data_IF_906153652296
#
_entry.id   IF_906153652296
#
_cell.length_a   1.000
_cell.length_b   1.000
_cell.length_c   1.000
_cell.angle_alpha   90.00
_cell.angle_beta   90.00
_cell.angle_gamma   90.00
#
_symmetry.space_group_name_H-M   'P 1'
#
loop_
_entity.id
_entity.type
_entity.pdbx_description
1 polymer ?
#
# COMPACT_ATOMS: atom_id res chain seq x y z
N UNK A 1 -23.58 8.51 -9.05
CA UNK A 1 -22.92 7.35 -8.09
C UNK A 1 -24.75 7.52 -7.22
N UNK A 2 -25.60 6.86 -7.24
CA UNK A 2 -26.46 6.28 -5.91
C UNK A 2 -26.05 6.88 -5.00
N UNK A 3 -27.27 8.03 -4.55
CA UNK A 3 -27.24 8.54 -3.31
C UNK A 3 -27.17 7.08 -2.24
N UNK A 4 -27.30 6.32 -2.41
CA UNK A 4 -27.52 5.13 -1.10
C UNK A 4 -25.95 4.76 -0.85
N UNK A 5 -25.26 4.42 -2.08
CA UNK A 5 -23.81 4.11 -1.80
C UNK A 5 -22.93 5.35 -1.27
N UNK A 6 -23.30 6.58 -1.33
CA UNK A 6 -22.60 7.67 -0.85
C UNK A 6 -23.20 7.53 0.76
N UNK A 7 -24.04 7.37 1.06
CA UNK A 7 -24.08 7.29 2.23
C UNK A 7 -23.81 5.75 3.27
N UNK A 8 -23.76 4.91 2.06
CA UNK A 8 -23.04 3.40 3.33
C UNK A 8 -21.50 3.88 3.17
N UNK A 9 -20.93 4.58 1.70
CA UNK A 9 -19.65 4.57 2.12
C UNK A 9 -19.03 5.61 3.38
N UNK A 10 -20.13 6.55 3.71
CA UNK A 10 -19.73 8.06 5.07
C UNK A 10 -19.76 6.79 6.11
N UNK A 11 -21.21 5.82 6.12
CA UNK A 11 -21.42 5.25 7.44
C UNK A 11 -19.93 4.08 7.55
N UNK A 12 -19.17 3.87 6.64
CA UNK A 12 -18.45 2.86 7.13
C UNK A 12 -17.11 3.76 7.55
N UNK A 13 -16.62 4.99 6.80
CA UNK A 13 -15.68 5.82 6.80
C UNK A 13 -15.83 6.05 8.63
N UNK A 14 -17.27 6.56 9.07
CA UNK A 14 -17.55 6.86 10.53
C UNK A 14 -17.32 5.84 11.25
N UNK A 15 -17.57 4.06 11.27
CA UNK A 15 -17.85 3.22 11.91
C UNK A 15 -16.00 3.03 12.21
N UNK A 16 -15.56 2.82 10.98
CA UNK A 16 -13.59 2.89 11.09
C UNK A 16 -13.27 4.10 12.08
N UNK A 17 -13.46 5.83 11.61
CA UNK A 17 -13.29 6.03 12.23
C UNK A 17 -13.14 6.06 14.10
N UNK A 18 -14.47 6.17 14.53
CA UNK A 18 -14.84 5.98 15.75
C UNK A 18 -13.82 4.92 16.07
N UNK A 19 -13.76 3.83 15.46
CA UNK A 19 -13.52 2.46 15.94
C UNK A 19 -12.36 2.36 16.46
N UNK A 20 -11.45 2.93 15.24
CA UNK A 20 -9.83 1.97 15.03
C UNK A 20 -8.95 3.25 14.95
N UNK A 21 -9.14 4.81 14.71
CA UNK A 21 -8.46 5.78 14.69
C UNK A 21 -7.93 5.90 16.06
N UNK A 22 -6.58 6.17 16.25
CA UNK A 22 -6.05 6.82 17.02
C UNK A 22 -4.36 6.89 17.25
N UNK A 23 -4.12 8.38 18.36
CA UNK A 23 -2.65 8.79 18.20
C UNK A 23 -1.80 7.77 18.52
N UNK A 24 -0.49 7.79 17.67
CA UNK A 24 0.54 6.72 18.12
C UNK A 24 0.60 7.53 19.18
N UNK A 25 0.88 7.09 20.25
CA UNK A 25 1.79 6.91 21.63
C UNK A 25 1.67 8.37 22.25
N UNK A 26 0.73 8.60 22.03
CA UNK A 26 -0.46 10.32 22.34
C UNK A 26 0.67 11.66 21.83
N UNK A 27 1.81 11.03 20.81
CA UNK A 27 2.59 11.94 19.81
C UNK A 27 1.17 12.78 19.36
N UNK A 28 1.43 14.45 18.85
CA UNK A 28 0.38 14.73 18.19
C UNK A 28 0.84 15.51 16.87
N UNK A 29 -1.06 15.35 16.28
CA UNK A 29 -0.73 15.22 15.07
C UNK A 29 -0.31 14.27 14.13
N UNK A 30 -0.29 12.76 14.95
CA UNK A 30 -0.26 11.35 14.51
C UNK A 30 -1.38 10.81 14.62
N UNK A 31 -1.52 9.71 13.48
CA UNK A 31 -2.80 9.28 13.37
C UNK A 31 -2.62 7.79 12.98
N UNK A 32 -2.81 6.55 13.41
CA UNK A 32 -2.92 5.14 12.57
C UNK A 32 -4.46 4.51 12.96
N UNK A 33 -4.62 3.57 12.69
CA UNK A 33 -6.10 2.41 13.16
C UNK A 33 -5.18 1.17 13.42
N UNK A 34 -5.84 1.04 14.91
CA UNK A 34 -5.77 0.01 15.40
C UNK A 34 -6.02 -1.14 14.68
N UNK A 35 -6.28 -2.54 14.95
CA UNK A 35 -6.66 -3.74 14.15
C UNK A 35 -8.15 -4.19 14.46
N UNK A 36 -8.21 -4.66 15.94
CA UNK A 36 -9.36 -4.84 17.28
C UNK A 36 -10.37 -3.83 17.23
N UNK A 37 -11.40 -4.53 17.79
CA UNK A 37 -12.84 -3.20 18.71
C UNK A 37 -13.32 -4.25 19.18
N UNK A 38 -13.32 -3.88 20.23
CA UNK A 38 -12.39 -2.97 21.12
C UNK A 38 -11.26 -3.68 21.45
N UNK A 39 -10.25 -2.41 21.33
CA UNK A 39 -8.75 -2.99 20.85
C UNK A 39 -8.51 -3.51 22.63
N UNK A 40 -7.46 -4.61 22.14
CA UNK A 40 -6.66 -4.84 23.31
C UNK A 40 -5.86 -3.71 23.42
N UNK A 41 -4.68 -4.10 24.82
CA UNK A 41 -3.88 -3.10 25.59
C UNK A 41 -2.53 -3.11 24.42
N UNK A 42 -2.45 -4.52 23.69
CA UNK A 42 -1.21 -4.83 22.69
C UNK A 42 -1.89 -3.80 21.42
N UNK A 43 -3.31 -3.78 21.26
CA UNK A 43 -3.77 -3.43 19.73
C UNK A 43 -3.45 -1.46 20.15
N UNK A 44 -3.84 -1.11 21.18
CA UNK A 44 -3.75 0.30 21.41
C UNK A 44 -2.28 0.93 21.71
N UNK A 45 -1.16 -0.19 21.72
CA UNK A 45 0.62 0.29 21.88
C UNK A 45 0.68 0.27 20.46
N UNK A 46 0.23 -0.15 19.87
CA UNK A 46 0.88 -0.72 18.54
C UNK A 46 1.91 -1.56 18.31
N UNK A 47 1.57 -2.45 19.42
CA UNK A 47 2.83 -3.61 19.87
C UNK A 47 3.00 -4.90 18.33
N UNK A 48 2.14 -4.61 17.76
CA UNK A 48 2.27 -5.25 15.99
C UNK A 48 2.06 -3.84 15.16
N UNK A 49 3.22 -4.15 14.23
CA UNK A 49 3.27 -3.47 13.00
C UNK A 49 2.85 -3.65 11.72
N UNK A 50 2.00 -3.24 11.24
CA UNK A 50 0.66 -3.60 10.20
C UNK A 50 1.23 -2.48 8.81
N UNK A 51 2.25 -2.59 8.35
CA UNK A 51 2.77 -0.94 7.83
C UNK A 51 1.78 -1.27 6.56
N UNK A 52 1.47 -2.18 5.67
CA UNK A 52 0.42 -2.46 4.58
C UNK A 52 -1.11 -1.54 5.03
N UNK A 53 -1.10 -2.28 6.29
CA UNK A 53 -2.90 -2.14 6.53
C UNK A 53 -2.83 -0.52 6.46
N UNK A 54 -2.23 -0.06 7.61
CA UNK A 54 -1.73 1.66 7.28
C UNK A 54 -1.63 2.55 6.18
N UNK A 55 -1.34 1.84 5.34
CA UNK A 55 -0.96 2.35 4.08
C UNK A 55 -2.41 2.15 2.97
N UNK A 56 -2.89 0.49 3.59
CA UNK A 56 -4.82 0.63 2.62
C UNK A 56 -5.63 1.80 3.53
N UNK A 57 -4.85 1.89 5.03
CA UNK A 57 -5.94 2.97 5.65
C UNK A 57 -5.83 4.29 4.94
N UNK A 58 -4.35 4.93 4.49
CA UNK A 58 -4.65 6.26 4.00
C UNK A 58 -5.28 5.94 2.75
N UNK A 59 -5.46 5.41 2.19
CA UNK A 59 -6.17 4.67 0.50
C UNK A 59 -7.53 5.01 0.80
N UNK A 60 -8.05 4.67 1.82
CA UNK A 60 -9.27 4.75 2.36
C UNK A 60 -9.94 6.20 2.52
N UNK A 61 -8.51 6.64 3.49
CA UNK A 61 -9.13 8.32 3.74
C UNK A 61 -9.06 9.24 2.44
N UNK A 62 -8.57 8.72 1.62
CA UNK A 62 -7.86 9.74 -0.11
C UNK A 62 -9.45 9.36 -0.20
N UNK A 63 -9.70 8.52 -0.29
CA UNK A 63 -11.50 7.99 -1.08
C UNK A 63 -12.51 8.55 -0.68
N UNK A 64 -12.47 8.68 1.04
CA UNK A 64 -13.28 9.96 1.63
C UNK A 64 -13.15 11.07 1.14
N UNK A 65 -11.88 11.50 0.94
CA UNK A 65 -11.82 12.85 0.72
C UNK A 65 -12.40 13.12 -0.65
N UNK A 66 -12.14 12.54 -1.47
CA UNK A 66 -12.26 12.72 -3.25
C UNK A 66 -14.00 12.38 -3.37
N UNK A 67 -14.33 11.64 -2.44
CA UNK A 67 -16.24 11.45 -2.61
C UNK A 67 -16.91 13.12 -2.51
N UNK A 68 -16.45 13.13 -1.00
CA UNK A 68 -16.93 14.39 -0.55
C UNK A 68 -15.45 15.33 0.27
N UNK A 69 -15.17 16.36 -0.61
CA UNK A 69 -13.94 16.80 -0.13
C UNK A 69 -13.95 18.11 1.73
N UNK A 70 -13.11 17.58 2.37
CA UNK A 70 -13.19 18.51 3.73
C UNK A 70 -12.22 18.65 3.85
N UNK A 71 -11.75 20.02 4.90
CA UNK A 71 -10.70 20.23 5.35
C UNK A 71 -9.68 19.02 6.50
N UNK A 72 -10.46 18.85 7.24
CA UNK A 72 -10.54 18.21 8.24
C UNK A 72 -10.02 16.56 7.88
N UNK A 73 -10.59 16.02 6.52
CA UNK A 73 -10.18 15.09 6.10
C UNK A 73 -8.36 14.91 5.18
N UNK A 74 -8.13 15.77 4.62
CA UNK A 74 -6.94 16.47 4.27
C UNK A 74 -5.58 16.88 5.57
N UNK A 75 -6.64 17.10 6.42
CA UNK A 75 -5.50 17.11 8.26
C UNK A 75 -5.47 15.30 8.37
N UNK A 76 -6.83 14.81 8.28
CA UNK A 76 -6.51 13.25 8.44
C UNK A 76 -5.56 12.16 7.35
N UNK A 77 -5.15 12.62 6.45
CA UNK A 77 -4.96 12.01 5.55
C UNK A 77 -2.86 12.28 6.12
N UNK A 78 -2.88 13.83 6.32
CA UNK A 78 -1.67 13.80 6.77
C UNK A 78 -1.05 13.95 8.10
N UNK A 79 -2.05 13.68 9.20
CA UNK A 79 -1.77 12.77 10.18
C UNK A 79 -1.17 11.35 10.25
N UNK A 80 -2.10 10.45 8.95
CA UNK A 80 -1.73 9.05 8.93
C UNK A 80 -0.44 8.93 8.28
N UNK A 81 0.18 9.58 7.32
CA UNK A 81 1.48 9.59 6.94
C UNK A 81 2.33 9.93 8.02
N UNK A 82 2.28 10.84 8.98
CA UNK A 82 3.21 11.29 9.64
C UNK A 82 3.25 9.84 10.83
N UNK A 83 1.88 9.79 11.31
CA UNK A 83 1.96 8.42 11.95
C UNK A 83 2.69 7.18 11.53
N UNK A 84 2.22 6.52 10.25
CA UNK A 84 3.57 5.97 8.97
C UNK A 84 4.89 5.97 9.50
N UNK A 85 5.40 7.43 9.27
CA UNK A 85 6.45 7.16 9.12
C UNK A 85 7.63 7.42 10.96
N UNK A 86 6.75 7.80 11.37
CA UNK A 86 7.03 7.57 12.64
C UNK A 86 6.83 6.57 13.97
N UNK A 87 6.12 5.42 12.89
CA UNK A 87 6.13 4.00 13.98
C UNK A 87 7.00 3.51 13.36
N UNK A 88 7.13 3.83 12.17
CA UNK A 88 8.62 2.97 11.34
C UNK A 88 9.98 4.02 11.57
N UNK A 89 10.15 4.34 12.52
CA UNK A 89 11.24 4.97 12.97
C UNK A 89 11.76 5.80 12.13
N UNK A 90 11.09 6.55 11.48
CA UNK A 90 11.83 7.84 10.58
C UNK A 90 11.89 7.51 9.32
N UNK A 91 11.44 6.14 8.68
CA UNK A 91 12.13 5.59 7.76
C UNK A 91 10.81 5.06 6.60
N UNK A 92 10.55 5.31 5.55
CA UNK A 92 10.11 5.09 4.68
C UNK A 92 9.92 3.35 3.98
N UNK A 93 11.16 2.46 3.90
CA UNK A 93 11.84 1.75 3.56
C UNK A 93 11.21 0.50 4.66
N UNK A 94 10.98 -0.95 4.21
CA UNK A 94 10.21 -1.69 4.99
C UNK A 94 11.35 -3.09 4.00
N UNK A 95 11.31 -3.83 4.69
CA UNK A 95 12.04 -5.09 4.34
C UNK A 95 11.16 -5.89 3.24
N UNK A 96 9.81 -5.92 3.21
CA UNK A 96 8.74 -5.87 1.96
C UNK A 96 8.70 -5.47 1.21
N UNK A 97 8.56 -5.66 -0.56
CA UNK A 97 8.36 -4.90 -1.39
C UNK A 97 7.01 -5.19 -1.81
N UNK A 98 6.21 -5.35 -1.88
CA UNK A 98 4.50 -5.30 -1.42
C UNK A 98 4.19 -4.33 -0.50
N UNK A 99 4.44 -4.24 0.94
CA UNK A 99 4.43 -3.26 1.77
C UNK A 99 5.00 -1.87 1.54
N UNK A 100 5.66 -1.63 0.88
CA UNK A 100 6.97 -0.54 0.34
C UNK A 100 5.82 -0.38 -1.55
N UNK A 101 5.57 -1.60 -2.12
CA UNK A 101 4.30 -0.83 -3.20
C UNK A 101 3.28 -0.14 -2.61
N UNK A 102 2.22 -0.90 -1.96
CA UNK A 102 1.35 -0.24 -1.34
C UNK A 102 1.12 1.19 -0.72
N UNK A 103 2.46 1.59 0.36
CA UNK A 103 2.68 2.75 0.70
C UNK A 103 2.84 3.55 -0.70
N UNK A 104 3.39 3.24 -1.53
CA UNK A 104 3.86 4.40 -2.77
C UNK A 104 2.75 4.70 -3.73
N UNK A 105 1.63 3.36 -3.70
CA UNK A 105 0.18 3.96 -4.59
C UNK A 105 -0.38 4.79 -3.71
N UNK A 106 -0.69 4.52 -2.14
CA UNK A 106 -0.96 5.71 -1.29
C UNK A 106 -0.69 6.76 -1.17
N UNK A 107 0.65 7.21 -1.20
CA UNK A 107 0.76 8.35 -0.92
C UNK A 107 0.93 9.24 -2.31
N UNK A 108 0.99 8.57 -3.55
CA UNK A 108 1.04 9.18 -4.93
C UNK A 108 -1.02 9.66 -5.17
N UNK A 109 -1.62 8.54 -4.69
CA UNK A 109 -2.87 9.10 -4.45
C UNK A 109 -3.26 10.33 -4.12
N UNK A 110 -2.60 10.42 -2.64
CA UNK A 110 -2.75 11.23 -1.53
C UNK A 110 -2.48 12.28 -2.34
N UNK A 111 -1.51 12.81 -2.99
CA UNK A 111 -0.29 13.91 -3.96
C UNK A 111 -2.12 14.56 -4.66
N UNK A 112 -1.72 13.33 -5.77
CA UNK A 112 -2.45 13.50 -6.91
C UNK A 112 -4.19 13.78 -6.76
N UNK A 113 -4.21 12.98 -5.89
CA UNK A 113 -6.00 13.16 -5.22
C UNK A 113 -5.90 14.43 -4.35
N UNK A 114 -5.56 14.52 -3.15
CA UNK A 114 -5.50 15.39 -1.69
C UNK A 114 -4.74 16.54 -1.75
N UNK A 115 -3.81 16.58 -2.66
CA UNK A 115 -3.07 17.95 -2.32
C UNK A 115 -2.47 17.25 -1.49
N UNK A 116 -1.63 16.50 -0.89
CA UNK A 116 -1.07 15.68 0.38
C UNK A 116 0.38 15.35 -0.40
N UNK A 117 1.26 16.57 -0.84
CA UNK A 117 2.36 15.83 -1.56
C UNK A 117 3.61 15.14 0.01
N UNK A 118 4.37 14.22 -0.85
CA UNK A 118 4.76 13.41 -0.21
C UNK A 118 6.26 12.82 -0.96
N UNK A 119 7.25 13.90 -1.74
CA UNK A 119 7.99 13.62 -2.65
C UNK A 119 9.29 13.05 -2.17
N UNK A 120 9.79 12.89 -1.30
CA UNK A 120 10.92 12.24 -0.34
C UNK A 120 10.35 11.36 -0.48
N UNK A 121 9.65 11.06 0.11
CA UNK A 121 8.71 9.32 0.63
C UNK A 121 8.74 8.58 -1.09
N UNK A 122 7.88 9.04 -2.32
CA UNK A 122 7.58 8.59 -3.31
C UNK A 122 9.12 8.58 -3.99
N UNK A 123 9.98 9.55 -3.85
CA UNK A 123 11.60 9.53 -4.87
C UNK A 123 12.18 7.75 -4.00
N UNK A 124 11.90 7.62 -2.81
CA UNK A 124 12.56 6.14 -1.91
C UNK A 124 11.91 5.30 -2.22
N UNK A 125 10.70 5.34 -2.45
CA UNK A 125 9.83 4.23 -2.56
C UNK A 125 10.40 3.67 -3.92
N UNK A 126 10.57 4.49 -5.17
CA UNK A 126 10.26 4.52 -6.44
C UNK A 126 11.90 3.96 -6.57
N UNK A 127 12.61 4.35 -5.96
CA UNK A 127 14.17 4.30 -6.23
C UNK A 127 14.00 2.31 -5.70
N UNK A 128 13.38 1.96 -4.15
CA UNK A 128 13.21 0.81 -3.92
C UNK A 128 12.49 -0.42 -5.14
N UNK A 129 12.40 0.12 -5.88
CA UNK A 129 10.95 -1.06 -6.15
C UNK A 129 11.60 -1.09 -7.97
N UNK A 130 11.97 0.17 -8.43
CA UNK A 130 13.28 -0.39 -9.76
C UNK A 130 14.06 -1.14 -9.42
N UNK A 131 15.61 -0.79 -8.38
CA UNK A 131 16.27 -1.22 -8.23
C UNK A 131 16.36 -2.68 -7.85
N UNK A 132 15.33 -3.43 -7.44
CA UNK A 132 15.17 -4.48 -6.87
C UNK A 132 14.44 -5.55 -7.80
N UNK A 133 14.11 -4.71 -9.16
CA UNK A 133 14.50 -5.85 -10.31
C UNK A 133 15.35 -6.59 -10.65
N UNK A 134 15.28 -7.72 -10.92
CA UNK A 134 15.98 -9.02 -10.87
C UNK A 134 16.23 -9.58 -12.65
N UNK A 135 17.11 -8.53 -13.22
CA UNK A 135 16.50 -9.77 -14.59
C UNK A 135 17.30 -11.09 -15.41
N UNK A 136 18.12 -11.55 -13.98
CA UNK A 136 19.03 -12.42 -14.35
C UNK A 136 18.19 -13.77 -13.50
N UNK A 137 17.05 -13.74 -12.97
CA UNK A 137 16.35 -14.63 -12.50
C UNK A 137 14.79 -14.38 -13.23
N UNK A 138 14.68 -13.84 -14.71
CA UNK A 138 13.55 -13.37 -15.78
C UNK A 138 12.91 -12.44 -15.45
N UNK A 139 13.13 -11.84 -14.62
CA UNK A 139 12.67 -10.06 -14.26
C UNK A 139 11.86 -10.69 -13.02
N UNK A 140 10.90 -9.46 -12.32
CA UNK A 140 10.11 -9.09 -11.16
C UNK A 140 11.07 -8.96 -10.14
N UNK A 141 10.37 -8.64 -9.30
CA UNK A 141 10.76 -8.15 -7.65
C UNK A 141 10.58 -9.05 -7.01
N UNK A 142 11.46 -9.44 -5.84
CA UNK A 142 10.96 -10.25 -4.87
C UNK A 142 10.11 -9.79 -3.68
N UNK A 143 9.27 -10.73 -3.19
CA UNK A 143 8.99 -10.31 -1.96
C UNK A 143 9.47 -9.36 -1.22
N UNK A 144 10.55 -10.01 -0.54
CA UNK A 144 11.19 -9.56 0.59
C UNK A 144 12.79 -9.66 0.32
N UNK A 145 13.60 -8.44 0.57
CA UNK A 145 14.76 -8.45 0.98
C UNK A 145 15.37 -10.06 0.81
N UNK A 146 16.55 -10.49 0.23
CA UNK A 146 17.17 -11.72 -0.01
C UNK A 146 16.73 -12.90 -0.25
N UNK A 147 14.74 -12.44 -1.01
CA UNK A 147 13.97 -13.68 -0.93
C UNK A 147 14.78 -13.95 -2.22
N UNK A 148 14.25 -15.41 -2.69
CA UNK A 148 14.16 -16.23 -4.23
C UNK A 148 12.77 -16.13 -4.83
N UNK A 149 11.51 -15.76 -3.82
CA UNK A 149 10.06 -15.89 -3.86
C UNK A 149 10.02 -14.43 -4.93
N UNK A 150 9.34 -14.41 -6.30
CA UNK A 150 9.01 -13.11 -6.45
C UNK A 150 7.63 -13.55 -6.94
N UNK A 151 6.49 -12.47 -6.35
CA UNK A 151 5.02 -12.58 -6.50
C UNK A 151 4.25 -11.40 -6.88
N UNK A 152 2.51 -11.49 -7.50
CA UNK A 152 1.82 -10.94 -7.95
C UNK A 152 2.03 -9.47 -7.04
N UNK A 153 1.80 -9.87 -5.66
CA UNK A 153 1.70 -8.89 -4.90
C UNK A 153 2.46 -7.66 -4.94
N UNK A 154 3.90 -7.89 -4.89
CA UNK A 154 4.79 -7.24 -5.25
C UNK A 154 4.97 -6.48 -6.62
N UNK A 155 4.56 -7.16 -7.68
CA UNK A 155 5.13 -6.70 -8.60
C UNK A 155 3.95 -5.63 -9.09
N UNK A 156 2.80 -6.18 -9.02
CA UNK A 156 1.22 -5.49 -9.54
C UNK A 156 1.23 -4.17 -9.28
N UNK A 157 1.32 -4.11 -8.00
CA UNK A 157 1.39 -2.04 -7.33
C UNK A 157 2.29 -1.79 -7.37
N UNK A 158 3.55 -2.61 -7.82
CA UNK A 158 4.90 -1.31 -7.75
C UNK A 158 4.52 -1.33 -9.50
N UNK A 159 4.01 -1.53 -10.64
CA UNK A 159 3.73 -1.14 -11.88
C UNK A 159 2.57 -0.59 -11.80
N UNK A 160 1.54 -0.43 -11.08
CA UNK A 160 0.33 0.50 -11.29
C UNK A 160 1.13 2.04 -10.79
N UNK A 161 1.77 2.34 -9.50
CA UNK A 161 2.89 2.70 -8.71
C UNK A 161 3.50 3.58 -10.03
N UNK A 162 4.87 2.62 -10.45
CA UNK A 162 5.36 3.58 -11.56
C UNK A 162 4.71 3.94 -12.79
N UNK A 163 3.58 3.27 -13.28
CA UNK A 163 3.25 3.81 -14.22
C UNK A 163 2.49 5.23 -14.26
N UNK A 164 2.17 5.48 -13.07
CA UNK A 164 1.63 6.87 -12.37
C UNK A 164 2.85 8.11 -12.16
N UNK A 165 3.85 7.58 -11.81
CA UNK A 165 4.88 8.02 -10.65
C UNK A 165 6.44 8.17 -11.74
N UNK A 166 6.18 9.67 -12.25
CA UNK A 166 7.19 10.32 -13.23
C UNK A 166 8.16 9.23 -14.03
N UNK A 167 8.97 9.70 -14.98
CA UNK A 167 9.05 8.94 -16.17
C UNK A 167 9.67 7.29 -16.01
N UNK A 168 8.81 6.60 -15.93
CA UNK A 168 9.19 4.99 -15.06
C UNK A 168 7.99 4.22 -15.57
N UNK A 169 7.08 4.64 -16.81
CA UNK A 169 6.38 3.97 -17.42
C UNK A 169 7.10 2.27 -18.14
N UNK A 170 8.09 2.63 -18.62
CA UNK A 170 9.29 1.70 -19.20
C UNK A 170 9.06 -0.07 -18.27
N UNK A 171 9.71 0.83 -17.01
CA UNK A 171 9.34 -0.32 -15.99
C UNK A 171 8.02 -1.24 -15.74
N UNK A 172 7.42 -0.04 -15.54
CA UNK A 172 6.02 -0.90 -15.20
C UNK A 172 5.01 -1.90 -16.49
N UNK A 173 5.45 -1.38 -17.60
CA UNK A 173 5.41 -2.10 -18.55
C UNK A 173 6.27 -3.58 -18.59
N UNK A 174 7.38 -3.32 -18.52
CA UNK A 174 8.19 -4.56 -17.82
C UNK A 174 7.40 -5.66 -16.53
N UNK A 175 6.81 -4.94 -15.60
CA UNK A 175 6.56 -5.83 -14.55
C UNK A 175 4.90 -5.78 -14.76
N UNK A 176 4.42 -5.57 -15.67
CA UNK A 176 2.94 -6.17 -16.41
C UNK A 176 3.33 -7.18 -17.08
N UNK A 177 4.10 -7.11 -18.57
CA UNK A 177 4.51 -8.20 -19.12
C UNK A 177 4.77 -9.29 -18.33
N UNK A 178 5.89 -9.05 -17.19
CA UNK A 178 6.28 -10.61 -16.57
C UNK A 178 4.85 -10.57 -15.88
N UNK A 179 4.08 -10.40 -15.40
CA UNK A 179 3.00 -10.93 -14.40
C UNK A 179 2.32 -12.07 -15.40
N UNK A 180 1.92 -10.89 -16.81
CA UNK A 180 1.55 -11.41 -17.96
C UNK A 180 2.08 -13.41 -18.49
N UNK A 181 3.42 -13.08 -18.82
CA UNK A 181 4.17 -14.52 -18.68
C UNK A 181 4.52 -15.58 -17.81
N UNK A 182 4.56 -14.94 -16.79
CA UNK A 182 4.95 -16.01 -15.99
C UNK A 182 3.67 -16.40 -14.75
N UNK A 183 2.61 -15.53 -14.28
CA UNK A 183 2.04 -15.27 -13.42
C UNK A 183 0.49 -15.45 -14.13
N UNK A 184 0.12 -15.46 -15.09
CA UNK A 184 -1.00 -15.76 -15.75
C UNK A 184 -1.47 -17.18 -15.64
N UNK A 185 -2.70 -17.68 -15.21
CA UNK A 185 -2.91 -19.09 -15.50
C UNK A 185 -3.66 -18.88 -16.81
N UNK A 186 -2.96 -19.54 -17.83
CA UNK A 186 -3.76 -20.11 -19.37
C UNK A 186 -4.68 -20.15 -19.56
N UNK A 187 -5.65 -21.46 -18.25
CA UNK A 187 -6.46 -21.98 -18.53
C UNK A 187 -7.62 -20.72 -18.02
N UNK A 188 -7.41 -20.26 -16.99
CA UNK A 188 -8.51 -19.62 -16.17
C UNK A 188 -8.29 -18.41 -16.25
N UNK A 189 -6.87 -17.81 -16.51
CA UNK A 189 -6.88 -16.54 -16.56
C UNK A 189 -6.39 -15.39 -15.36
N UNK A 190 -6.49 -16.51 -14.01
CA UNK A 190 -6.03 -16.19 -12.75
C UNK A 190 -4.73 -15.79 -12.81
N UNK A 191 -4.60 -15.22 -11.74
CA UNK A 191 -2.96 -14.74 -11.14
C UNK A 191 -2.77 -15.61 -10.26
N UNK A 192 -1.35 -16.62 -10.38
CA UNK A 192 -0.70 -17.06 -9.23
C UNK A 192 -0.14 -16.57 -8.08
N UNK A 193 0.16 -16.50 -7.20
CA UNK A 193 0.77 -15.80 -6.11
C UNK A 193 1.90 -15.36 -6.66
N UNK A 194 2.92 -16.39 -6.86
CA UNK A 194 3.86 -16.05 -7.01
C UNK A 194 4.77 -17.18 -7.90
N UNK A 195 5.60 -16.96 -8.15
CA UNK A 195 7.36 -18.08 -8.61
C UNK A 195 8.40 -18.37 -7.45
N UNK A 196 8.95 -19.73 -7.14
CA UNK A 196 9.85 -20.28 -6.54
C UNK A 196 10.76 -20.66 -7.35
N UNK A 197 12.08 -20.64 -8.03
CA UNK A 197 12.76 -21.05 -8.31
C UNK A 197 12.19 -22.14 -9.45
N UNK A 198 11.52 -21.07 -10.39
CA UNK A 198 10.73 -22.02 -11.30
C UNK A 198 9.51 -22.64 -11.48
N UNK A 199 8.95 -22.99 -10.23
CA UNK A 199 7.95 -23.55 -9.34
C UNK A 199 7.31 -22.31 -8.99
N UNK A 200 5.33 -22.58 -9.65
CA UNK A 200 4.49 -22.13 -9.80
C UNK A 200 3.94 -21.75 -8.58
N UNK A 201 4.04 -21.49 -7.60
CA UNK A 201 3.14 -21.19 -6.40
C UNK A 201 1.26 -20.77 -6.51
N UNK A 202 0.96 -21.75 -6.58
CA UNK A 202 -0.73 -21.79 -6.57
C UNK A 202 -1.57 -21.23 -5.19
N UNK A 203 -1.62 -19.82 -4.88
CA UNK A 203 -2.27 -19.52 -3.68
C UNK A 203 -3.68 -20.30 -3.42
N UNK A 204 -3.60 -21.69 -2.64
CA UNK A 204 -5.29 -22.24 -2.86
C UNK A 204 -5.35 -21.16 -1.20
N UNK A 205 -6.18 -20.38 -0.97
CA UNK A 205 -6.75 -20.10 0.43
C UNK A 205 -7.38 -21.02 0.63
N UNK A 206 -7.14 -21.92 1.55
CA UNK A 206 -8.18 -22.90 2.25
C UNK A 206 -8.69 -22.13 3.31
#
# INVERSE_FOLDING_TARGET
MDQQWMNRAASAEAAVAKRHLRRLWQLPATQLGVVGWPPTRRDASFGTWHYWWQAHLLDTLVDAQVRDPRPERVESIKRQIRGHLARNNGRWTNSYYDDMAWLALALERADRLAGVPSPRALATLAAQLIDSWVPEDGGGIPWRKKDQFFNAPANGPAGIFLARYGDRLRRAEQMADWIDETLIDPETHLVFDGIKSGSLVRAQYT
#
